data_IF_764489705000
#
_entry.id   IF_764489705000
#
_cell.length_a   1.000
_cell.length_b   1.000
_cell.length_c   1.000
_cell.angle_alpha   90.00
_cell.angle_beta   90.00
_cell.angle_gamma   90.00
#
_symmetry.space_group_name_H-M   'P 1'
#
loop_
_entity.id
_entity.type
_entity.pdbx_description
1 polymer ?
#
# COMPACT_ATOMS: atom_id res chain seq x y z
N UNK A 1 -40.53 37.55 -5.42
CA UNK A 1 -40.66 37.83 -3.51
C UNK A 1 -39.18 37.39 -3.65
N UNK A 2 -38.59 38.59 -2.62
CA UNK A 2 -37.11 38.60 -2.27
C UNK A 2 -37.86 37.95 -0.44
N UNK A 3 -36.13 36.93 -0.47
CA UNK A 3 -35.95 37.12 1.04
C UNK A 3 -34.57 36.91 1.16
N UNK A 4 -33.71 37.63 1.04
CA UNK A 4 -32.92 38.41 2.64
C UNK A 4 -31.52 37.16 3.06
N UNK A 5 -30.53 37.87 3.21
CA UNK A 5 -28.87 36.93 3.80
C UNK A 5 -29.30 37.43 5.06
N UNK A 6 -28.82 36.35 5.80
CA UNK A 6 -28.35 36.95 7.04
C UNK A 6 -27.15 36.26 7.52
N UNK A 7 -25.67 36.88 7.28
CA UNK A 7 -24.11 36.10 8.18
C UNK A 7 -24.35 36.45 9.50
N UNK A 8 -24.16 35.12 10.27
CA UNK A 8 -23.21 35.24 11.33
C UNK A 8 -21.97 35.47 11.65
N UNK A 9 -21.43 36.27 12.04
CA UNK A 9 -20.05 36.59 12.13
C UNK A 9 -19.86 36.56 13.55
N UNK A 10 -18.79 35.19 14.37
CA UNK A 10 -18.77 34.97 15.24
C UNK A 10 -17.69 35.81 15.64
N UNK A 11 -17.33 36.61 16.44
CA UNK A 11 -16.21 37.29 17.11
C UNK A 11 -15.78 36.48 18.48
N UNK A 12 -14.67 35.84 17.93
CA UNK A 12 -13.34 35.79 19.35
C UNK A 12 -12.43 36.25 19.40
N UNK A 13 -13.16 36.92 20.95
CA UNK A 13 -12.24 37.90 22.00
C UNK A 13 -11.55 37.55 22.80
N UNK A 14 -9.88 37.89 22.48
CA UNK A 14 -9.00 37.52 23.17
C UNK A 14 -8.90 38.49 24.05
N UNK A 15 -9.02 37.84 25.19
CA UNK A 15 -8.59 38.19 26.80
C UNK A 15 -6.75 37.96 27.20
N UNK A 16 -5.97 38.48 27.44
CA UNK A 16 -4.72 38.57 28.15
C UNK A 16 -5.02 39.03 28.77
N UNK A 17 -4.64 38.05 30.21
CA UNK A 17 -4.37 38.50 31.74
C UNK A 17 -2.76 38.54 31.59
N UNK A 18 -2.57 39.97 31.97
CA UNK A 18 -1.40 40.54 32.44
C UNK A 18 -1.12 40.66 33.43
N UNK A 19 -0.54 39.32 34.69
CA UNK A 19 -0.27 39.94 36.12
C UNK A 19 1.18 40.12 36.49
N UNK A 20 0.89 41.57 37.19
CA UNK A 20 2.22 42.48 37.20
C UNK A 20 2.74 41.97 38.56
N UNK A 21 3.93 42.43 38.60
CA UNK A 21 5.49 42.10 39.62
C UNK A 21 4.48 43.00 40.88
N UNK A 22 4.93 42.32 42.13
CA UNK A 22 5.23 43.22 43.47
C UNK A 22 6.12 42.68 44.17
N UNK A 23 7.09 43.58 44.04
CA UNK A 23 8.56 43.66 44.47
C UNK A 23 8.28 43.86 45.99
N UNK A 24 8.61 42.75 46.93
CA UNK A 24 8.58 43.15 48.20
C UNK A 24 10.47 43.10 49.16
N UNK A 25 10.94 43.77 49.22
CA UNK A 25 12.01 43.56 50.04
C UNK A 25 12.09 43.66 51.24
N UNK A 26 12.60 42.65 52.14
CA UNK A 26 12.29 42.46 53.56
C UNK A 26 13.44 41.46 53.52
N UNK A 27 14.50 42.43 54.40
CA UNK A 27 15.33 41.28 55.76
C UNK A 27 15.92 40.38 55.70
N UNK A 28 17.19 40.22 55.73
CA UNK A 28 18.49 39.45 56.15
C UNK A 28 18.82 39.43 57.71
N UNK A 29 18.58 38.15 58.33
CA UNK A 29 18.97 37.51 59.24
C UNK A 29 19.87 36.53 59.33
N UNK A 30 20.48 36.65 59.47
CA UNK A 30 21.70 36.14 59.52
C UNK A 30 21.81 35.15 61.04
N UNK A 31 21.68 33.72 60.72
CA UNK A 31 21.60 32.87 62.00
C UNK A 31 22.36 31.79 61.29
N UNK A 32 23.63 32.21 61.70
CA UNK A 32 24.85 31.09 61.67
C UNK A 32 24.51 29.83 62.43
N UNK A 33 24.36 28.58 61.89
CA UNK A 33 24.63 26.98 62.32
C UNK A 33 25.53 26.47 61.49
N UNK A 34 27.26 26.44 62.16
CA UNK A 34 27.74 25.44 61.46
C UNK A 34 27.55 23.58 62.04
N UNK A 35 26.62 23.16 61.08
CA UNK A 35 26.65 21.51 61.14
C UNK A 35 27.56 21.04 60.55
N UNK A 36 28.25 19.75 60.51
CA UNK A 36 29.17 19.33 59.55
C UNK A 36 28.78 18.66 58.43
N UNK A 37 29.09 19.16 57.54
CA UNK A 37 29.46 18.56 56.45
C UNK A 37 28.33 17.40 55.91
N UNK A 38 27.14 17.89 55.45
CA UNK A 38 26.23 17.41 54.53
C UNK A 38 26.94 17.59 53.36
N UNK A 39 27.91 17.25 52.57
CA UNK A 39 27.62 16.92 51.18
C UNK A 39 27.00 17.08 50.43
N UNK A 40 26.19 18.31 49.84
CA UNK A 40 24.94 17.77 49.12
C UNK A 40 25.46 16.97 48.11
N UNK A 41 24.30 15.69 47.71
CA UNK A 41 24.62 14.78 47.18
C UNK A 41 23.94 15.17 45.55
N UNK A 42 25.17 15.54 44.90
CA UNK A 42 24.40 16.30 43.61
C UNK A 42 23.50 14.62 42.94
N UNK A 43 22.71 14.86 42.73
CA UNK A 43 21.97 13.73 42.02
C UNK A 43 22.55 13.79 40.53
N UNK A 44 23.48 12.72 40.29
CA UNK A 44 23.97 12.25 39.31
C UNK A 44 23.74 10.72 39.20
N UNK A 45 22.06 11.28 38.06
CA UNK A 45 20.99 9.95 38.24
C UNK A 45 21.77 8.78 37.03
N UNK A 46 23.57 8.57 37.25
CA UNK A 46 23.80 7.35 36.88
C UNK A 46 24.13 6.57 37.96
N UNK A 47 24.39 5.05 37.30
CA UNK A 47 25.02 3.84 37.82
C UNK A 47 26.09 4.53 37.87
N UNK A 48 26.87 3.80 38.88
CA UNK A 48 28.58 3.50 38.95
C UNK A 48 29.50 2.67 37.74
N UNK A 49 30.21 2.81 37.32
CA UNK A 49 31.06 1.74 36.30
C UNK A 49 30.33 0.47 37.17
N UNK A 50 31.01 0.47 38.08
CA UNK A 50 31.11 -1.15 38.68
C UNK A 50 29.34 -1.62 39.31
N UNK A 51 28.27 -0.80 39.25
CA UNK A 51 27.10 -1.12 38.69
C UNK A 51 26.53 -1.14 37.56
N UNK A 52 26.86 -0.60 36.69
CA UNK A 52 26.36 -1.44 35.38
C UNK A 52 27.63 -2.45 34.54
N UNK A 53 28.52 -2.97 35.27
CA UNK A 53 29.16 -4.54 34.97
C UNK A 53 28.61 -4.79 35.53
N UNK A 54 27.41 -5.55 37.01
CA UNK A 54 26.65 -6.06 37.84
C UNK A 54 25.75 -6.17 36.77
N UNK A 55 24.64 -4.94 36.40
CA UNK A 55 23.68 -5.12 35.88
C UNK A 55 23.98 -5.73 34.41
N UNK A 56 24.72 -5.43 33.61
CA UNK A 56 25.01 -6.51 31.95
C UNK A 56 25.26 -7.94 32.63
N UNK A 57 26.15 -8.09 33.20
CA UNK A 57 26.21 -9.37 33.84
C UNK A 57 24.63 -10.19 34.53
N UNK A 58 24.03 -9.65 34.99
CA UNK A 58 22.91 -10.02 35.00
C UNK A 58 21.50 -10.20 34.20
N UNK A 59 21.98 -9.35 33.55
CA UNK A 59 20.84 -9.23 32.01
C UNK A 59 21.67 -10.52 31.54
N UNK A 60 22.99 -10.42 30.89
CA UNK A 60 23.42 -11.67 30.59
C UNK A 60 22.71 -12.99 30.84
N UNK A 61 23.40 -13.01 31.96
CA UNK A 61 22.89 -14.53 32.79
C UNK A 61 21.80 -14.75 32.88
N UNK A 62 20.55 -13.99 33.06
CA UNK A 62 19.25 -14.23 32.87
C UNK A 62 18.81 -14.51 31.50
N UNK A 63 19.75 -13.59 30.23
CA UNK A 63 19.09 -14.01 29.03
C UNK A 63 19.26 -15.44 28.52
N UNK A 64 20.62 -15.67 29.11
CA UNK A 64 20.85 -17.12 28.76
C UNK A 64 20.62 -18.41 29.64
N UNK A 65 19.83 -17.77 30.54
CA UNK A 65 19.17 -18.83 31.63
C UNK A 65 17.67 -18.79 30.75
N UNK A 66 17.00 -18.26 30.27
CA UNK A 66 15.79 -17.87 29.79
C UNK A 66 16.05 -17.68 27.99
N UNK A 67 16.31 -18.42 27.65
CA UNK A 67 16.34 -17.84 25.93
C UNK A 67 15.40 -17.97 25.14
N UNK A 68 14.40 -17.88 25.86
CA UNK A 68 13.06 -18.48 25.06
C UNK A 68 12.30 -16.50 24.95
N UNK A 69 12.18 -15.80 25.98
CA UNK A 69 12.69 -14.57 25.77
C UNK A 69 12.97 -13.96 24.52
N UNK A 70 13.72 -14.08 23.89
CA UNK A 70 14.01 -13.92 22.60
C UNK A 70 13.27 -13.93 21.43
N UNK A 71 12.76 -15.13 21.78
CA UNK A 71 11.54 -15.50 20.68
C UNK A 71 10.52 -14.68 21.09
N UNK A 72 9.72 -14.34 22.20
CA UNK A 72 8.57 -13.71 22.60
C UNK A 72 8.88 -11.89 22.13
N UNK A 73 10.38 -11.78 22.78
CA UNK A 73 10.70 -10.06 22.11
C UNK A 73 10.58 -9.88 20.58
N UNK A 74 10.63 -10.97 20.18
CA UNK A 74 10.96 -11.22 17.97
C UNK A 74 9.29 -11.28 17.85
N UNK A 75 8.57 -11.67 18.42
CA UNK A 75 7.26 -12.02 18.48
C UNK A 75 6.50 -10.72 18.08
N UNK A 76 6.73 -10.23 19.94
CA UNK A 76 6.15 -8.81 19.75
C UNK A 76 6.56 -7.80 18.65
N UNK A 77 7.83 -7.90 18.43
CA UNK A 77 8.54 -6.86 17.77
C UNK A 77 7.67 -7.63 15.93
N UNK A 78 7.62 -8.47 15.53
CA UNK A 78 6.79 -8.90 14.59
C UNK A 78 5.30 -8.14 14.76
N UNK A 79 5.10 -8.46 15.47
CA UNK A 79 3.36 -7.75 15.29
C UNK A 79 3.49 -6.57 15.59
N UNK A 80 3.93 -5.71 16.18
CA UNK A 80 4.78 -4.11 15.74
C UNK A 80 4.39 -3.57 14.37
N UNK A 81 5.49 -4.71 14.20
CA UNK A 81 5.92 -3.88 12.52
C UNK A 81 5.06 -4.16 11.58
N UNK A 82 4.18 -5.56 11.56
CA UNK A 82 3.07 -5.89 10.43
C UNK A 82 1.53 -5.20 11.02
N UNK A 83 1.65 -4.24 12.10
CA UNK A 83 0.29 -3.89 12.28
C UNK A 83 1.10 -1.89 11.66
N UNK A 84 2.29 -1.78 11.81
CA UNK A 84 2.59 -0.26 11.14
C UNK A 84 2.26 -0.36 9.58
N UNK A 85 2.76 -1.44 8.91
CA UNK A 85 2.92 -2.33 7.72
C UNK A 85 1.13 -1.82 7.53
N UNK A 86 0.63 -2.42 8.24
CA UNK A 86 -1.43 -2.47 7.44
C UNK A 86 -1.34 -1.26 7.65
N UNK A 87 -1.28 -0.33 8.65
CA UNK A 87 -1.86 1.21 9.33
C UNK A 87 -1.20 1.93 7.63
N UNK A 88 -0.22 1.47 7.69
CA UNK A 88 1.01 2.36 6.35
C UNK A 88 0.27 2.00 5.48
N UNK A 89 -0.14 0.69 4.63
CA UNK A 89 -0.77 0.27 3.25
C UNK A 89 -2.10 0.92 3.54
N UNK A 90 -2.70 0.77 4.38
CA UNK A 90 -4.33 0.87 4.74
C UNK A 90 -4.79 2.79 4.09
N UNK A 91 -3.51 3.43 4.51
CA UNK A 91 -3.34 5.05 4.49
C UNK A 91 -3.20 5.56 3.14
N UNK A 92 -2.20 4.24 2.30
CA UNK A 92 -1.91 4.66 1.03
C UNK A 92 -2.60 4.56 -0.34
N UNK A 93 -3.54 3.47 0.17
CA UNK A 93 -4.85 2.51 -0.45
C UNK A 93 -5.72 3.97 -0.67
N UNK A 94 -6.56 4.13 0.86
CA UNK A 94 -7.48 5.51 0.91
C UNK A 94 -6.41 6.74 0.10
N UNK A 95 -5.24 6.81 -0.04
CA UNK A 95 -4.88 8.35 -0.98
C UNK A 95 -4.77 7.88 -2.34
N UNK A 96 -4.77 6.62 -2.70
CA UNK A 96 -4.88 6.04 -4.19
C UNK A 96 -5.64 5.98 -4.42
N UNK A 97 -7.35 5.62 -3.63
CA UNK A 97 -8.57 5.20 -4.34
C UNK A 97 -8.81 5.82 -5.85
N UNK A 98 -8.56 6.83 -5.92
CA UNK A 98 -9.61 7.21 -7.22
C UNK A 98 -8.59 6.36 -8.46
N UNK A 99 -7.31 6.29 -8.32
CA UNK A 99 -6.16 5.59 -9.33
C UNK A 99 -6.16 4.27 -9.68
N UNK A 100 -6.68 3.62 -8.23
CA UNK A 100 -7.05 2.35 -8.35
C UNK A 100 -8.68 1.53 -8.56
N UNK A 101 -9.80 2.14 -8.15
CA UNK A 101 -10.89 2.10 -8.41
C UNK A 101 -11.30 3.16 -9.26
N UNK A 102 -11.11 4.33 -9.70
CA UNK A 102 -11.86 4.73 -10.39
C UNK A 102 -11.42 5.46 -11.74
N UNK A 103 -10.14 4.87 -12.22
CA UNK A 103 -9.34 5.02 -13.29
C UNK A 103 -9.90 4.19 -14.80
N UNK A 104 -11.10 4.65 -15.38
CA UNK A 104 -11.77 4.30 -16.78
C UNK A 104 -10.53 4.07 -17.60
N UNK A 105 -9.38 4.30 -17.82
CA UNK A 105 -8.30 4.36 -18.73
C UNK A 105 -7.56 3.20 -18.19
N UNK A 106 -7.83 2.08 -16.78
CA UNK A 106 -6.84 0.99 -17.30
C UNK A 106 -7.85 -0.32 -17.77
N UNK A 107 -7.18 -0.78 -18.36
CA UNK A 107 -7.68 -2.27 -18.93
C UNK A 107 -8.45 -2.73 -17.74
N UNK A 108 -9.13 -3.48 -18.46
CA UNK A 108 -10.43 -4.48 -17.67
C UNK A 108 -11.01 -5.75 -18.14
N UNK A 109 -11.11 -6.86 -17.30
CA UNK A 109 -12.16 -8.17 -17.54
C UNK A 109 -12.75 -7.83 -16.61
N UNK A 110 -13.89 -8.75 -16.66
CA UNK A 110 -15.30 -8.28 -16.46
C UNK A 110 -16.03 -7.83 -16.40
N UNK A 111 -17.36 -7.20 -15.33
CA UNK A 111 -18.63 -6.13 -15.98
C UNK A 111 -17.59 -4.61 -15.77
N UNK A 112 -17.45 -3.85 -16.51
CA UNK A 112 -17.08 -2.55 -16.52
C UNK A 112 -18.26 -1.87 -15.33
N UNK A 113 -19.07 -2.39 -15.00
CA UNK A 113 -20.42 -1.49 -14.30
C UNK A 113 -20.14 -2.25 -13.64
N UNK A 114 -19.23 -3.09 -12.38
CA UNK A 114 -19.30 -4.02 -11.58
C UNK A 114 -19.52 -3.37 -10.12
N UNK A 115 -20.27 -4.25 -9.05
CA UNK A 115 -20.02 -3.55 -7.87
C UNK A 115 -19.20 -3.63 -7.17
N UNK A 116 -18.37 -4.55 -7.20
CA UNK A 116 -16.88 -4.52 -6.50
C UNK A 116 -15.79 -4.50 -7.94
N UNK A 117 -14.66 -3.99 -7.31
CA UNK A 117 -13.36 -3.63 -8.01
C UNK A 117 -12.34 -4.86 -7.46
N UNK A 118 -11.49 -5.43 -7.82
CA UNK A 118 -10.44 -6.42 -8.12
C UNK A 118 -9.16 -5.46 -8.73
N UNK A 119 -8.04 -4.84 -7.85
CA UNK A 119 -6.48 -4.57 -9.06
C UNK A 119 -5.80 -5.55 -8.94
N UNK A 120 -5.59 -6.09 -10.16
CA UNK A 120 -4.22 -7.24 -10.03
C UNK A 120 -3.44 -6.00 -10.91
N UNK A 121 -2.07 -5.56 -10.10
CA UNK A 121 -0.87 -5.39 -10.52
C UNK A 121 0.01 -6.77 -11.15
N UNK A 122 0.42 -6.86 -11.92
CA UNK A 122 1.01 -7.90 -12.60
C UNK A 122 2.23 -7.80 -13.79
N UNK A 123 3.10 -8.67 -14.31
CA UNK A 123 3.88 -8.59 -15.38
C UNK A 123 3.53 -9.79 -16.30
N UNK A 124 3.63 -9.57 -17.61
CA UNK A 124 3.76 -11.01 -18.33
C UNK A 124 4.80 -12.38 -18.23
N UNK A 125 5.86 -11.62 -17.61
CA UNK A 125 7.15 -12.52 -17.82
C UNK A 125 6.97 -12.88 -16.50
N UNK A 126 6.27 -12.67 -15.10
CA UNK A 126 6.30 -13.12 -13.90
C UNK A 126 5.51 -14.88 -13.75
N UNK A 127 6.48 -15.52 -13.36
CA UNK A 127 5.85 -16.86 -13.42
C UNK A 127 4.67 -16.70 -12.35
N UNK A 128 4.20 -16.48 -11.66
CA UNK A 128 3.30 -16.30 -10.18
C UNK A 128 2.21 -16.10 -10.87
N UNK A 129 2.11 -14.99 -11.84
CA UNK A 129 0.73 -14.33 -12.01
C UNK A 129 0.42 -14.93 -13.64
N UNK A 130 1.02 -16.09 -13.70
CA UNK A 130 0.19 -17.23 -14.76
C UNK A 130 -0.31 -18.09 -13.84
N UNK A 131 -0.33 -18.45 -12.60
CA UNK A 131 -1.24 -19.11 -11.57
C UNK A 131 -2.44 -18.32 -11.26
N UNK A 132 -2.76 -16.67 -11.72
CA UNK A 132 -3.12 -16.28 -11.21
C UNK A 132 -4.65 -16.26 -12.15
N UNK A 133 -4.47 -16.58 -13.32
CA UNK A 133 -4.86 -16.47 -14.37
C UNK A 133 -6.54 -17.26 -14.34
N UNK A 134 -5.99 -18.56 -14.24
CA UNK A 134 -7.12 -19.32 -13.80
C UNK A 134 -8.65 -18.72 -12.84
N UNK A 135 -7.82 -18.73 -11.04
CA UNK A 135 -8.92 -18.11 -10.54
C UNK A 135 -9.66 -16.86 -10.94
N UNK A 136 -8.59 -15.92 -11.57
CA UNK A 136 -9.39 -14.34 -12.02
C UNK A 136 -10.15 -14.67 -13.26
N UNK A 137 -10.08 -16.07 -14.17
CA UNK A 137 -11.16 -16.78 -15.28
C UNK A 137 -12.49 -16.86 -14.16
N UNK A 138 -11.68 -17.81 -13.56
CA UNK A 138 -12.70 -18.20 -12.73
C UNK A 138 -13.68 -17.01 -12.20
N UNK A 139 -13.12 -16.05 -11.47
CA UNK A 139 -13.87 -15.67 -10.90
C UNK A 139 -14.89 -14.36 -11.56
N UNK A 140 -13.91 -13.76 -12.74
CA UNK A 140 -15.13 -13.20 -13.99
C UNK A 140 -16.40 -14.01 -14.21
N UNK A 141 -15.84 -15.04 -14.68
CA UNK A 141 -16.95 -16.40 -15.02
C UNK A 141 -18.48 -16.62 -14.03
N UNK A 142 -17.92 -16.62 -13.03
CA UNK A 142 -18.88 -16.61 -11.67
C UNK A 142 -19.67 -15.75 -11.31
N UNK A 143 -19.29 -14.47 -10.87
CA UNK A 143 -19.40 -13.01 -10.65
C UNK A 143 -19.83 -11.96 -11.65
N UNK A 144 -20.76 -12.19 -12.56
CA UNK A 144 -21.28 -11.17 -13.19
C UNK A 144 -20.96 -9.74 -12.85
N UNK A 145 -20.75 -9.37 -11.90
CA UNK A 145 -20.90 -7.85 -11.45
C UNK A 145 -19.83 -7.85 -10.69
N UNK A 146 -18.74 -8.14 -11.15
CA UNK A 146 -17.44 -8.39 -10.34
C UNK A 146 -16.40 -7.52 -11.87
N UNK A 147 -15.49 -6.38 -11.38
CA UNK A 147 -15.04 -5.59 -12.09
C UNK A 147 -13.23 -6.27 -11.67
N UNK A 148 -12.46 -6.77 -12.72
CA UNK A 148 -10.89 -6.80 -12.65
C UNK A 148 -10.32 -5.78 -13.41
N UNK A 149 -9.58 -4.56 -12.44
CA UNK A 149 -8.65 -3.73 -12.90
C UNK A 149 -7.49 -4.46 -13.22
N UNK A 150 -7.12 -4.28 -14.60
CA UNK A 150 -5.11 -4.83 -14.78
C UNK A 150 -4.45 -3.78 -14.33
N UNK A 151 -3.38 -3.82 -13.75
CA UNK A 151 -2.51 -2.71 -13.35
C UNK A 151 -0.80 -3.34 -13.95
N UNK A 152 -0.58 -3.03 -15.64
CA UNK A 152 0.45 -3.61 -16.30
C UNK A 152 1.46 -2.67 -15.48
N UNK A 153 2.44 -3.40 -15.06
CA UNK A 153 3.61 -3.44 -14.09
C UNK A 153 4.79 -4.17 -14.66
N UNK A 154 5.51 -3.67 -15.19
CA UNK A 154 6.13 -4.73 -16.29
C UNK A 154 7.53 -4.63 -15.51
N UNK A 155 7.71 -5.41 -14.42
CA UNK A 155 9.15 -5.16 -14.13
C UNK A 155 10.34 -6.25 -14.34
N UNK A 156 10.24 -7.08 -15.24
CA UNK A 156 11.23 -8.13 -15.95
C UNK A 156 11.92 -7.45 -17.23
N UNK A 157 12.04 -6.40 -17.01
CA UNK A 157 12.62 -5.65 -18.39
C UNK A 157 11.66 -5.32 -19.67
N UNK A 158 12.47 -5.03 -20.59
CA UNK A 158 11.79 -4.72 -22.09
C UNK A 158 11.40 -5.77 -22.63
N UNK A 159 11.44 -7.44 -22.59
CA UNK A 159 10.11 -7.68 -23.16
C UNK A 159 9.18 -7.83 -22.27
N UNK A 160 8.76 -7.27 -21.05
CA UNK A 160 7.68 -7.38 -20.49
C UNK A 160 6.78 -6.27 -20.63
N UNK A 161 7.91 -5.04 -20.66
CA UNK A 161 7.05 -3.59 -21.05
C UNK A 161 6.93 -3.52 -22.73
N UNK A 162 7.58 -4.66 -23.54
CA UNK A 162 6.99 -4.34 -24.82
C UNK A 162 5.58 -5.47 -25.17
N UNK A 163 5.28 -6.54 -24.28
CA UNK A 163 4.42 -7.07 -24.13
C UNK A 163 3.09 -6.42 -23.34
N UNK A 164 3.48 -5.96 -22.25
CA UNK A 164 2.40 -4.59 -22.07
C UNK A 164 2.09 -3.56 -22.58
N UNK A 165 2.65 -3.40 -23.50
CA UNK A 165 2.56 -2.46 -24.53
C UNK A 165 1.46 -2.53 -25.81
N UNK A 166 1.53 -4.13 -26.00
CA UNK A 166 0.50 -4.48 -27.15
C UNK A 166 -0.40 -5.08 -26.11
N UNK A 167 -0.21 -5.12 -25.56
CA UNK A 167 -2.23 -5.69 -24.32
C UNK A 167 -2.64 -4.36 -24.61
N UNK A 168 -1.87 -3.42 -24.15
CA UNK A 168 -2.71 -2.29 -23.62
C UNK A 168 -3.30 -1.65 -24.79
N UNK A 169 -2.61 -1.82 -25.79
CA UNK A 169 -2.82 -1.47 -27.17
C UNK A 169 -4.18 -1.99 -27.82
N UNK A 170 -4.09 -3.58 -27.62
CA UNK A 170 -5.27 -4.55 -27.73
C UNK A 170 -6.86 -4.11 -27.03
N UNK A 171 -6.44 -3.47 -25.94
CA UNK A 171 -7.45 -3.21 -25.07
C UNK A 171 -8.73 -1.76 -26.02
N UNK A 172 -7.52 -1.23 -26.98
CA UNK A 172 -8.37 0.07 -27.35
C UNK A 172 -9.30 -0.86 -28.67
N UNK A 173 -8.68 -2.27 -28.75
CA UNK A 173 -9.69 -2.79 -29.88
C UNK A 173 -10.93 -4.02 -29.32
N UNK A 174 -11.09 -3.88 -27.96
CA UNK A 174 -12.46 -4.72 -27.84
C UNK A 174 -11.61 -5.81 -26.72
N UNK A 175 -10.26 -6.76 -27.23
CA UNK A 175 -9.51 -7.52 -26.80
C UNK A 175 -8.35 -7.62 -25.95
N UNK A 176 -8.48 -6.75 -24.92
CA UNK A 176 -7.29 -6.80 -23.66
C UNK A 176 -7.41 -8.13 -22.87
N UNK A 177 -8.63 -8.53 -22.75
CA UNK A 177 -9.03 -9.94 -21.72
C UNK A 177 -8.48 -11.01 -22.56
N UNK A 178 -8.90 -11.34 -23.06
CA UNK A 178 -8.25 -12.39 -24.39
C UNK A 178 -7.03 -12.65 -24.66
N UNK A 179 -6.10 -11.24 -24.87
CA UNK A 179 -4.68 -11.27 -25.03
C UNK A 179 -3.89 -11.34 -23.84
N UNK A 180 -4.44 -10.67 -23.05
CA UNK A 180 -3.92 -10.71 -21.28
C UNK A 180 -3.93 -12.14 -20.98
N UNK A 181 -4.64 -12.87 -20.86
CA UNK A 181 -4.96 -14.23 -21.37
C UNK A 181 -4.19 -15.64 -21.33
N UNK A 182 -4.34 -15.26 -22.86
CA UNK A 182 -2.95 -15.92 -23.84
C UNK A 182 -1.81 -15.34 -23.71
N UNK A 183 -1.21 -14.90 -23.54
CA UNK A 183 0.29 -14.15 -22.81
C UNK A 183 0.37 -14.78 -22.07
N UNK A 184 0.09 -14.58 -20.72
CA UNK A 184 0.23 -15.40 -19.75
C UNK A 184 -0.21 -17.11 -19.51
N UNK A 185 -0.66 -17.43 -20.37
CA UNK A 185 -0.67 -18.86 -20.98
C UNK A 185 0.36 -19.01 -21.86
N UNK A 186 1.40 -17.88 -22.25
CA UNK A 186 1.97 -18.57 -23.61
C UNK A 186 3.04 -18.99 -22.80
N UNK A 187 3.65 -20.17 -23.43
CA UNK A 187 5.00 -20.99 -23.48
C UNK A 187 6.55 -20.24 -23.90
N UNK A 188 6.86 -19.61 -22.89
CA UNK A 188 7.93 -18.78 -23.70
C UNK A 188 8.21 -17.30 -23.00
N UNK A 189 9.23 -16.86 -23.27
CA UNK A 189 9.27 -14.90 -22.93
C UNK A 189 8.14 -14.54 -24.14
N UNK A 190 7.51 -13.73 -23.01
CA UNK A 190 6.59 -12.67 -23.70
C UNK A 190 7.42 -11.17 -24.21
N UNK A 191 7.48 -11.31 -25.20
CA UNK A 191 8.04 -9.33 -25.91
C UNK A 191 6.99 -9.29 -26.58
N UNK A 192 7.54 -7.93 -27.60
CA UNK A 192 6.37 -7.49 -28.75
C UNK A 192 6.65 -8.66 -29.63
N UNK A 193 7.25 -8.93 -29.78
CA UNK A 193 7.12 -10.17 -31.12
C UNK A 193 5.87 -11.49 -30.63
N UNK A 194 6.30 -11.60 -29.57
CA UNK A 194 5.23 -12.55 -29.16
C UNK A 194 4.11 -12.36 -28.82
N UNK A 195 3.64 -10.86 -28.37
CA UNK A 195 2.40 -10.24 -28.39
C UNK A 195 1.71 -9.76 -29.53
N UNK A 196 2.25 -9.55 -30.59
CA UNK A 196 1.55 -9.47 -31.54
C UNK A 196 1.01 -10.25 -32.54
N UNK A 197 1.98 -11.66 -32.27
CA UNK A 197 1.68 -12.74 -32.71
C UNK A 197 0.24 -13.26 -32.77
N UNK A 198 0.21 -13.14 -30.85
CA UNK A 198 -1.13 -13.68 -29.98
C UNK A 198 -2.08 -12.91 -30.46
N UNK A 199 -1.90 -11.44 -30.74
CA UNK A 199 -2.67 -10.38 -31.26
C UNK A 199 -3.19 -10.40 -32.93
N UNK A 200 -2.39 -11.20 -33.69
CA UNK A 200 -2.98 -11.79 -34.86
C UNK A 200 -3.71 -12.24 -34.77
N UNK A 201 -3.28 -13.71 -34.24
CA UNK A 201 -4.49 -14.93 -33.65
C UNK A 201 -5.68 -14.19 -33.29
N UNK A 202 -6.06 -13.32 -32.45
CA UNK A 202 -7.20 -12.38 -32.31
C UNK A 202 -8.04 -11.72 -33.06
N UNK A 203 -7.29 -11.51 -34.56
CA UNK A 203 -7.66 -10.98 -35.61
C UNK A 203 -8.01 -9.51 -35.34
N UNK A 204 -6.86 -8.94 -34.79
CA UNK A 204 -6.84 -7.50 -34.33
C UNK A 204 -5.75 -6.65 -35.62
N UNK A 205 -5.95 -5.37 -35.73
CA UNK A 205 -5.81 -5.06 -36.93
C UNK A 205 -4.04 -4.17 -36.17
N UNK A 206 -2.88 -5.47 -37.04
CA UNK A 206 -1.80 -5.33 -36.41
C UNK A 206 -0.97 -3.64 -36.69
N UNK A 207 -1.79 -3.03 -37.83
CA UNK A 207 -1.29 -1.72 -38.08
C UNK A 207 -1.21 -1.02 -36.71
N UNK A 208 -2.38 -0.74 -36.58
CA UNK A 208 -3.29 0.26 -35.66
C UNK A 208 -2.88 -0.13 -34.19
N UNK A 209 -2.35 -1.66 -33.61
CA UNK A 209 -1.91 -2.03 -32.34
C UNK A 209 -0.63 -1.80 -32.56
N UNK A 210 0.38 -1.78 -33.16
CA UNK A 210 1.68 -1.24 -32.92
C UNK A 210 1.43 0.55 -32.97
N UNK A 211 0.80 1.47 -33.70
CA UNK A 211 0.72 2.44 -33.64
C UNK A 211 0.19 2.95 -31.80
N UNK A 212 -0.67 2.08 -31.45
CA UNK A 212 -1.38 2.42 -30.21
C UNK A 212 -0.46 2.22 -28.93
N UNK A 213 0.31 0.96 -29.35
CA UNK A 213 1.30 0.47 -28.40
C UNK A 213 2.36 1.07 -28.30
N UNK A 214 2.74 2.16 -29.37
CA UNK A 214 3.56 3.21 -29.24
C UNK A 214 3.58 4.73 -29.06
N UNK A 215 1.55 4.86 -28.59
CA UNK A 215 1.49 5.85 -28.38
C UNK A 215 1.65 6.36 -27.02
N UNK A 216 1.93 7.68 -27.23
CA UNK A 216 2.50 8.25 -25.76
C UNK A 216 1.63 8.32 -24.77
N UNK A 217 0.23 8.06 -25.07
CA UNK A 217 -0.95 7.52 -24.05
C UNK A 217 -0.39 6.17 -23.21
N UNK A 218 -0.07 5.09 -23.90
CA UNK A 218 0.50 3.94 -23.85
C UNK A 218 1.73 4.48 -22.26
N UNK A 219 2.33 5.00 -23.27
CA UNK A 219 3.67 5.42 -22.13
C UNK A 219 3.42 5.73 -21.22
N UNK A 220 2.40 6.75 -21.18
CA UNK A 220 2.17 7.39 -19.83
C UNK A 220 1.52 6.75 -18.91
N UNK A 221 0.58 6.00 -19.43
CA UNK A 221 -0.21 5.43 -18.78
C UNK A 221 1.01 3.93 -17.79
N UNK A 222 1.74 2.93 -18.53
CA UNK A 222 2.64 2.45 -17.80
C UNK A 222 3.46 3.06 -17.16
N UNK A 223 4.16 4.41 -17.19
CA UNK A 223 5.16 5.56 -16.03
C UNK A 223 3.68 5.52 -15.28
N UNK A 224 2.40 5.57 -15.37
CA UNK A 224 1.95 6.05 -14.02
C UNK A 224 1.57 5.02 -12.92
N UNK A 225 0.98 3.40 -14.12
CA UNK A 225 1.28 2.42 -13.22
C UNK A 225 2.37 1.88 -11.98
N UNK A 226 3.65 2.21 -12.79
CA UNK A 226 4.51 2.20 -12.06
C UNK A 226 4.96 3.04 -10.72
N UNK A 227 4.67 4.13 -10.83
CA UNK A 227 4.59 5.37 -9.76
C UNK A 227 3.07 4.93 -9.03
N UNK A 228 2.36 4.40 -9.28
CA UNK A 228 1.07 3.72 -8.56
C UNK A 228 1.60 2.70 -7.48
N UNK A 229 2.36 1.42 -8.21
CA UNK A 229 2.93 0.59 -7.50
C UNK A 229 3.73 1.69 -6.29
N UNK A 230 4.75 1.96 -6.51
CA UNK A 230 5.84 2.77 -5.54
C UNK A 230 5.35 3.67 -4.53
N UNK A 231 3.99 4.09 -5.19
CA UNK A 231 3.11 5.40 -3.93
C UNK A 231 2.53 3.80 -2.61
N UNK A 232 2.39 2.59 -3.20
CA UNK A 232 1.77 1.18 -2.73
C UNK A 232 2.22 0.63 -1.75
N UNK A 233 3.95 0.36 -2.24
CA UNK A 233 5.04 -0.01 -1.74
C UNK A 233 5.09 -1.35 -2.39
N UNK A 234 4.69 -1.80 -3.46
CA UNK A 234 4.35 -2.80 -4.30
C UNK A 234 5.62 -2.34 -5.02
N UNK A 235 6.16 -4.11 -4.44
CA UNK A 235 7.81 -4.34 -5.27
C UNK A 235 7.59 -5.57 -6.36
N UNK A 236 6.90 -6.13 -6.17
CA UNK A 236 6.68 -7.28 -7.05
C UNK A 236 5.22 -7.93 -7.74
N UNK A 237 5.56 -8.87 -8.24
CA UNK A 237 3.59 -9.12 -8.90
C UNK A 237 3.37 -10.49 -8.79
N UNK A 238 2.77 -11.24 -8.68
CA UNK A 238 1.12 -10.81 -8.83
C UNK A 238 0.81 -9.89 -7.04
N UNK A 239 0.23 -8.84 -7.54
CA UNK A 239 -0.77 -7.92 -5.84
C UNK A 239 -2.08 -7.62 -6.30
N UNK A 240 -2.81 -8.46 -5.52
CA UNK A 240 -4.22 -8.04 -5.38
C UNK A 240 -4.79 -7.32 -4.51
N UNK A 241 -5.43 -6.19 -5.12
CA UNK A 241 -6.14 -5.61 -4.05
C UNK A 241 -8.01 -5.48 -3.96
N UNK A 242 -8.74 -5.51 -3.16
CA UNK A 242 -10.15 -5.13 -2.95
C UNK A 242 -10.28 -4.33 -1.92
N UNK A 243 -10.88 -3.21 -2.22
CA UNK A 243 -11.35 -2.11 -1.10
C UNK A 243 -9.53 -1.89 -0.42
N UNK A 244 -9.79 -2.22 1.08
CA UNK A 244 -8.42 -2.04 1.94
C UNK A 244 -7.56 -2.82 1.88
N UNK A 245 -7.84 -3.98 1.77
CA UNK A 245 -7.54 -5.69 1.66
C UNK A 245 -6.39 -6.05 0.48
N UNK A 246 -5.11 -6.63 0.68
CA UNK A 246 -4.08 -7.01 -0.24
C UNK A 246 -4.09 -8.24 -0.49
N UNK A 247 -4.01 -8.78 -0.99
CA UNK A 247 -2.82 -10.60 -1.70
C UNK A 247 -1.81 -10.11 -2.24
N UNK A 248 -0.90 -10.21 -1.75
CA UNK A 248 0.47 -10.81 -2.73
C UNK A 248 1.15 -12.12 -2.84
N UNK A 249 1.24 -11.82 -4.10
CA UNK A 249 1.52 -12.79 -5.00
C UNK A 249 0.06 -14.35 -5.16
N UNK A 250 0.21 -15.42 -5.84
CA UNK A 250 -1.02 -16.27 -6.15
C UNK A 250 -1.10 -17.37 -5.41
N UNK A 251 -1.94 -17.10 -3.94
CA UNK A 251 -1.61 -18.47 -3.29
C UNK A 251 -2.91 -19.86 -3.96
N UNK A 252 -3.13 -21.00 -3.55
CA UNK A 252 -3.59 -21.67 -4.13
C UNK A 252 -5.31 -21.83 -4.15
N UNK A 253 -5.23 -20.95 -2.53
CA UNK A 253 -6.97 -20.54 -2.86
C UNK A 253 -7.01 -18.86 -3.22
N UNK A 254 -6.40 -18.32 -3.91
CA UNK A 254 -6.89 -17.38 -4.66
C UNK A 254 -7.99 -16.71 -4.85
N UNK A 255 -8.64 -17.57 -5.38
CA UNK A 255 -10.19 -17.76 -5.37
C UNK A 255 -11.14 -17.32 -4.37
N UNK A 256 -10.52 -17.98 -3.84
CA UNK A 256 -11.55 -18.14 -2.39
C UNK A 256 -11.39 -16.57 -1.76
N UNK A 257 -10.11 -16.42 -1.42
CA UNK A 257 -9.96 -15.57 -0.96
C UNK A 257 -10.77 -14.30 -1.50
N UNK A 258 -10.46 -14.07 -3.07
CA UNK A 258 -10.85 -12.79 -3.98
C UNK A 258 -12.20 -12.75 -3.43
N UNK A 259 -12.98 -13.84 -3.43
CA UNK A 259 -14.70 -13.80 -3.54
C UNK A 259 -15.01 -13.81 -2.34
N UNK A 260 -14.29 -14.23 -1.23
CA UNK A 260 -14.78 -13.61 0.47
C UNK A 260 -14.35 -12.23 0.31
N UNK A 261 -13.60 -11.55 0.06
CA UNK A 261 -13.27 -10.08 0.02
C UNK A 261 -14.33 -9.27 -0.74
N UNK A 262 -14.71 -9.82 -1.69
CA UNK A 262 -15.77 -9.21 -2.64
C UNK A 262 -17.26 -9.37 -1.92
N UNK A 263 -17.46 -10.23 -1.20
CA UNK A 263 -18.40 -10.51 -0.49
C UNK A 263 -18.55 -10.04 1.04
N UNK A 264 -17.35 -9.59 1.45
CA UNK A 264 -17.38 -8.81 2.31
C UNK A 264 -17.55 -7.20 2.47
N UNK A 265 -17.09 -6.69 0.88
CA UNK A 265 -17.77 -5.19 0.46
C UNK A 265 -19.25 -5.57 0.03
N UNK A 266 -19.78 -6.60 -0.51
CA UNK A 266 -21.18 -6.48 -0.53
C UNK A 266 -21.56 -6.10 0.48
N UNK A 267 -21.17 -7.24 1.68
CA UNK A 267 -21.82 -7.02 2.72
C UNK A 267 -21.88 -5.92 3.67
N UNK A 268 -20.72 -5.26 4.08
CA UNK A 268 -20.52 -4.04 4.60
C UNK A 268 -20.08 -3.02 4.16
N UNK A 269 -19.49 -2.65 2.62
CA UNK A 269 -19.67 -1.35 2.16
C UNK A 269 -18.10 -1.66 1.98
N UNK A 270 -17.65 -0.84 1.14
CA UNK A 270 -16.53 -0.27 0.87
C UNK A 270 -15.97 0.63 1.64
N UNK A 271 -14.78 0.37 2.14
CA UNK A 271 -13.63 1.64 3.36
C UNK A 271 -13.04 2.46 2.12
N UNK A 272 -12.45 2.46 0.64
CA UNK A 272 -11.70 3.26 0.28
C UNK A 272 -11.87 3.25 -1.16
N UNK A 273 -13.03 2.36 -1.48
CA UNK A 273 -12.95 2.87 -3.52
C UNK A 273 -13.39 4.21 -3.68
#
# INVERSE_FOLDING_TARGET
>A
MTFEFFPIALKRSLRAAALALAIGAGFALSVGLSGPGGKAVAANDGFSDGQKDQIESIIKAYLLKNPELMLEVQRVLDQKQEAARQEASGKALAANAASLFKNTSMPYGGDQKGDVTVVEFFDYNCIHCRDAVEPIGKLIDADKKVHVTFVDFPIFGKDSEGAARVAIAAGKQGKYWELHRDLLLHKGSNCEDAADKLADKLGLDIAKLKMDANSPETTKLLKDNSALAGKLGINGTPHFIVDNKVIPGAPEDLYDQLASMIGDVRKNGCKVC
#
